data_IF_813743522028
#
_entry.id   IF_813743522028
#
_cell.length_a   1.000
_cell.length_b   1.000
_cell.length_c   1.000
_cell.angle_alpha   90.00
_cell.angle_beta   90.00
_cell.angle_gamma   90.00
#
_symmetry.space_group_name_H-M   'P 1'
#
loop_
_entity.id
_entity.type
_entity.pdbx_description
1 polymer ?
#
# COMPACT_ATOMS: atom_id res chain seq x y z
N UNK A 1 -15.55 -19.21 5.46
CA UNK A 1 -14.46 -18.65 4.57
C UNK A 1 -13.30 -17.34 4.99
N UNK A 2 -12.30 -17.95 5.62
CA UNK A 2 -11.38 -16.76 6.32
C UNK A 2 -10.57 -16.48 5.08
N UNK A 3 -10.80 -14.91 4.53
CA UNK A 3 -9.42 -14.32 4.04
C UNK A 3 -8.22 -14.63 3.88
N UNK A 4 -7.32 -14.82 3.78
CA UNK A 4 -5.66 -15.25 3.45
C UNK A 4 -5.47 -16.09 4.23
N UNK A 5 -5.56 -16.86 4.80
CA UNK A 5 -5.25 -18.07 5.66
C UNK A 5 -4.87 -19.97 4.98
N UNK A 6 -4.93 -19.52 3.65
CA UNK A 6 -4.31 -20.65 2.85
C UNK A 6 -3.04 -20.95 2.78
N UNK A 7 -2.10 -21.91 2.85
CA UNK A 7 -1.27 -22.39 3.59
C UNK A 7 -0.60 -21.43 2.23
N UNK A 8 0.73 -21.36 2.24
CA UNK A 8 1.88 -20.61 1.99
C UNK A 8 2.50 -21.50 1.07
N UNK A 9 2.52 -21.01 -0.28
CA UNK A 9 3.45 -21.76 -1.75
C UNK A 9 4.97 -20.97 -1.35
N UNK A 10 5.00 -19.50 -1.36
CA UNK A 10 6.35 -18.93 -1.49
C UNK A 10 5.47 -17.53 -1.10
N UNK A 11 6.57 -16.63 -0.53
CA UNK A 11 6.19 -14.90 -0.12
C UNK A 11 7.78 -14.12 -0.27
N UNK A 12 7.66 -13.14 -0.89
CA UNK A 12 8.50 -12.38 -1.36
C UNK A 12 8.74 -10.58 0.10
N UNK A 13 9.92 -10.24 0.56
CA UNK A 13 9.31 -8.94 0.66
C UNK A 13 9.67 -7.91 -0.04
N UNK A 14 9.04 -6.95 -0.18
CA UNK A 14 9.00 -5.75 -1.18
C UNK A 14 9.22 -4.74 -0.23
N UNK A 15 10.40 -3.71 -0.49
CA UNK A 15 11.28 -2.88 0.64
C UNK A 15 10.31 -1.37 0.10
N UNK A 16 10.09 -0.88 1.22
CA UNK A 16 9.22 0.36 1.47
C UNK A 16 10.80 1.44 1.27
N UNK A 17 10.68 2.78 0.23
CA UNK A 17 11.26 3.61 0.57
C UNK A 17 10.79 5.03 0.86
N UNK A 18 11.14 6.30 1.28
CA UNK A 18 10.65 7.46 1.41
C UNK A 18 10.03 7.93 0.43
N UNK A 19 10.22 7.74 -0.54
CA UNK A 19 9.28 8.22 -1.99
C UNK A 19 8.30 7.69 -2.05
N UNK A 20 8.52 6.57 -1.65
CA UNK A 20 6.97 5.44 -2.04
C UNK A 20 5.64 6.39 -1.83
N UNK A 21 4.77 6.63 -2.49
CA UNK A 21 3.19 6.67 -2.43
C UNK A 21 2.66 4.65 -2.63
N UNK A 22 1.25 5.01 -2.35
CA UNK A 22 0.55 3.65 -2.81
C UNK A 22 0.68 3.34 -3.91
N UNK A 23 0.47 4.07 -5.00
CA UNK A 23 0.67 4.09 -6.70
C UNK A 23 1.97 3.40 -6.71
N UNK A 24 3.31 4.05 -6.69
CA UNK A 24 4.45 3.52 -6.43
C UNK A 24 4.70 1.89 -5.90
N UNK A 25 4.23 1.77 -5.08
CA UNK A 25 4.76 0.55 -3.90
C UNK A 25 3.66 -0.74 -4.72
N UNK A 26 2.60 -0.08 -5.17
CA UNK A 26 1.90 -1.30 -5.26
C UNK A 26 1.87 -1.74 -6.95
N UNK A 27 2.97 -0.90 -7.76
CA UNK A 27 3.48 -1.47 -8.58
C UNK A 27 4.52 -2.29 -8.56
N UNK A 28 5.56 -1.94 -7.39
CA UNK A 28 6.43 -3.07 -7.24
C UNK A 28 6.33 -4.16 -6.99
N UNK A 29 4.76 -3.91 -5.91
CA UNK A 29 4.61 -5.59 -5.71
C UNK A 29 3.64 -6.30 -6.31
N UNK A 30 3.36 -5.72 -7.47
CA UNK A 30 2.99 -6.71 -8.66
C UNK A 30 4.02 -7.02 -9.78
N UNK A 31 4.94 -6.29 -9.82
CA UNK A 31 5.90 -6.81 -10.73
C UNK A 31 6.64 -8.15 -9.98
N UNK A 32 6.70 -7.66 -8.46
CA UNK A 32 7.30 -9.24 -7.59
C UNK A 32 6.84 -10.24 -7.93
N UNK A 33 5.53 -10.06 -7.32
CA UNK A 33 4.34 -11.22 -7.53
C UNK A 33 4.11 -11.85 -9.01
N UNK A 34 4.43 -10.80 -10.00
CA UNK A 34 4.36 -11.83 -11.29
C UNK A 34 5.67 -12.54 -11.43
N UNK A 35 7.21 -12.19 -10.82
CA UNK A 35 8.13 -12.70 -10.65
C UNK A 35 8.16 -14.02 -10.16
N UNK A 36 7.75 -13.78 -8.67
CA UNK A 36 7.73 -14.77 -7.89
C UNK A 36 6.75 -16.09 -8.44
N UNK A 37 5.77 -15.73 -8.91
CA UNK A 37 4.53 -16.91 -10.01
C UNK A 37 5.40 -17.46 -10.60
N UNK A 38 6.49 -16.86 -11.64
CA UNK A 38 6.97 -17.26 -12.69
C UNK A 38 7.67 -18.36 -11.91
N UNK A 39 9.29 -17.80 -10.88
CA UNK A 39 10.06 -18.89 -10.31
C UNK A 39 9.35 -19.95 -9.43
N UNK A 40 8.07 -20.24 -9.08
CA UNK A 40 7.36 -21.00 -8.90
C UNK A 40 6.31 -21.82 -9.73
N UNK A 41 6.33 -21.67 -11.00
CA UNK A 41 5.28 -22.24 -12.37
C UNK A 41 5.75 -23.60 -11.72
N UNK A 42 6.35 -24.39 -11.78
CA UNK A 42 6.74 -25.55 -11.84
C UNK A 42 6.17 -26.16 -10.57
N UNK A 43 6.41 -25.87 -9.42
CA UNK A 43 6.15 -26.14 -8.13
C UNK A 43 4.55 -26.22 -8.11
N UNK A 44 3.80 -24.94 -8.70
CA UNK A 44 2.36 -24.57 -8.59
C UNK A 44 1.53 -25.75 -9.66
N UNK A 45 2.45 -26.16 -11.18
CA UNK A 45 1.99 -27.04 -11.83
C UNK A 45 2.35 -28.62 -11.20
N UNK A 46 2.84 -29.35 -10.74
CA UNK A 46 3.11 -30.07 -9.76
C UNK A 46 2.09 -30.65 -9.11
N UNK A 47 1.61 -29.52 -8.12
CA UNK A 47 1.50 -29.88 -6.73
C UNK A 47 1.27 -29.29 -5.74
N UNK A 48 1.49 -27.78 -5.11
CA UNK A 48 2.01 -27.30 -4.26
C UNK A 48 1.79 -27.95 -3.15
N UNK A 49 3.34 -27.88 -2.82
CA UNK A 49 3.70 -28.46 -0.96
C UNK A 49 3.56 -27.31 -0.29
N UNK A 50 2.38 -27.02 0.19
CA UNK A 50 2.34 -25.71 0.59
C UNK A 50 3.24 -26.13 2.05
N UNK A 51 3.61 -24.67 2.19
CA UNK A 51 4.38 -24.45 4.31
C UNK A 51 3.33 -24.10 4.91
N UNK A 52 3.38 -24.86 6.21
CA UNK A 52 2.53 -24.39 7.81
C UNK A 52 2.66 -22.59 7.39
N UNK A 53 1.30 -22.07 7.50
CA UNK A 53 1.68 -20.64 7.92
C UNK A 53 2.08 -20.20 9.73
N UNK A 54 3.01 -19.54 9.30
CA UNK A 54 3.11 -18.91 11.15
C UNK A 54 1.74 -18.48 11.41
N UNK A 55 0.86 -18.88 12.10
CA UNK A 55 -0.13 -18.53 13.11
C UNK A 55 0.13 -17.38 13.99
N UNK A 56 -0.90 -16.34 13.39
CA UNK A 56 -0.67 -14.93 14.40
C UNK A 56 -0.23 -14.23 13.20
N UNK A 57 -0.16 -13.48 12.73
CA UNK A 57 -0.43 -12.21 12.97
C UNK A 57 -0.97 -11.60 11.77
N UNK A 58 -2.20 -11.69 11.46
CA UNK A 58 -3.09 -10.92 10.32
C UNK A 58 -3.97 -9.61 10.61
N UNK A 59 -3.60 -8.39 10.11
CA UNK A 59 -5.23 -7.23 10.71
C UNK A 59 -5.62 -7.06 9.39
N UNK A 60 -7.11 -7.75 9.06
CA UNK A 60 -8.03 -7.45 7.94
C UNK A 60 -8.48 -5.95 8.00
N UNK A 61 -7.92 -5.39 7.14
CA UNK A 61 -8.36 -4.28 6.86
C UNK A 61 -9.58 -4.04 5.83
N UNK A 62 -11.15 -3.14 6.02
CA UNK A 62 -11.75 -3.22 5.56
C UNK A 62 -11.43 -1.69 4.33
N UNK A 63 -12.57 -1.86 3.54
CA UNK A 63 -13.17 -0.47 2.56
C UNK A 63 -13.34 0.95 3.26
N UNK A 64 -14.05 0.62 4.27
CA UNK A 64 -14.87 1.45 5.34
C UNK A 64 -13.92 1.96 6.24
N UNK A 65 -12.90 1.16 6.90
CA UNK A 65 -11.86 2.00 7.37
C UNK A 65 -10.77 2.69 6.58
N UNK A 66 -10.97 2.62 5.22
CA UNK A 66 -10.11 3.38 4.16
C UNK A 66 -10.92 4.91 3.63
N UNK A 67 -12.52 4.87 4.07
CA UNK A 67 -13.19 6.06 4.36
C UNK A 67 -12.80 7.00 5.14
N UNK A 68 -13.16 6.08 6.26
CA UNK A 68 -12.89 7.28 7.61
C UNK A 68 -11.05 7.47 7.73
N UNK A 69 -10.63 6.69 7.24
CA UNK A 69 -9.18 6.94 7.42
C UNK A 69 -8.31 8.58 6.10
N UNK A 70 -9.24 7.99 5.25
CA UNK A 70 -9.07 9.49 4.26
C UNK A 70 -9.34 10.79 4.49
N UNK A 71 -10.05 10.88 5.62
CA UNK A 71 -10.60 12.82 5.73
C UNK A 71 -9.46 13.11 6.91
N UNK A 72 -8.79 13.90 6.36
CA UNK A 72 -7.82 15.12 7.48
C UNK A 72 -8.42 15.96 7.77
N UNK A 73 -7.88 16.03 9.13
CA UNK A 73 -8.97 16.99 9.83
C UNK A 73 -7.79 17.83 10.42
N UNK A 74 -7.80 19.05 9.70
CA UNK A 74 -7.38 20.32 8.94
C UNK A 74 -6.76 21.36 10.67
N UNK A 75 -7.33 20.92 11.15
CA UNK A 75 -6.84 21.46 12.63
C UNK A 75 -6.36 20.86 13.74
N UNK A 76 -6.07 19.37 13.27
CA UNK A 76 -5.28 18.49 14.16
C UNK A 76 -3.87 18.96 14.22
N UNK A 77 -3.20 18.74 15.08
CA UNK A 77 -1.59 18.63 15.47
C UNK A 77 -0.87 17.34 15.22
N UNK A 78 -0.22 17.14 14.43
CA UNK A 78 0.70 15.92 14.06
C UNK A 78 2.12 16.28 13.99
N UNK A 79 2.71 15.45 14.05
CA UNK A 79 3.90 15.77 13.43
C UNK A 79 4.28 15.74 12.02
N UNK A 80 5.61 16.10 11.73
CA UNK A 80 5.01 15.80 10.15
C UNK A 80 4.97 15.10 9.21
N UNK A 81 6.09 13.94 9.79
CA UNK A 81 6.22 12.32 9.68
C UNK A 81 5.06 12.12 9.29
N UNK A 82 4.55 11.42 10.29
CA UNK A 82 2.82 11.17 10.43
C UNK A 82 1.66 11.96 9.28
N UNK A 83 1.81 12.96 9.03
CA UNK A 83 1.38 13.65 7.74
C UNK A 83 1.45 13.31 6.58
N UNK A 84 3.32 13.33 6.46
CA UNK A 84 3.50 12.81 5.00
C UNK A 84 3.44 11.26 5.16
N UNK A 85 3.13 10.35 5.74
CA UNK A 85 3.38 8.80 5.72
C UNK A 85 1.45 8.42 5.45
N UNK A 86 0.81 9.81 6.01
CA UNK A 86 -0.50 9.14 5.88
C UNK A 86 -0.74 9.64 3.80
N UNK A 87 -0.13 10.92 3.80
CA UNK A 87 -0.56 11.29 2.64
C UNK A 87 0.16 10.22 1.50
N UNK A 88 1.40 10.01 1.44
CA UNK A 88 1.86 9.18 0.58
C UNK A 88 1.10 8.02 0.45
N UNK A 89 0.29 7.08 1.74
CA UNK A 89 -0.40 5.85 1.44
C UNK A 89 -1.70 6.51 0.64
N UNK A 90 -2.15 7.55 0.84
CA UNK A 90 -3.16 7.97 0.11
C UNK A 90 -3.30 8.36 -1.13
N UNK A 91 -1.81 8.52 -1.50
CA UNK A 91 -1.58 9.05 -3.28
C UNK A 91 -1.37 7.61 -3.66
N UNK A 92 -2.72 7.29 -4.48
CA UNK A 92 -3.05 6.24 -5.46
C UNK A 92 -3.20 6.68 -6.96
N UNK A 93 -4.46 7.48 -6.80
CA UNK A 93 -4.95 8.16 -8.17
C UNK A 93 -4.30 9.37 -8.80
N UNK A 94 -4.72 9.56 -9.79
CA UNK A 94 -4.02 11.17 -9.84
C UNK A 94 -4.76 12.18 -8.45
N UNK A 95 -6.03 11.90 -8.56
CA UNK A 95 -6.73 12.71 -7.44
C UNK A 95 -6.38 12.77 -6.14
N UNK A 96 -5.81 11.50 -5.56
CA UNK A 96 -5.48 10.33 -4.44
C UNK A 96 -6.88 10.51 -3.62
N UNK A 97 -6.54 9.72 -2.46
CA UNK A 97 -8.13 9.36 -1.43
C UNK A 97 -7.68 10.06 -0.74
N UNK A 98 -6.82 11.02 -0.09
CA UNK A 98 -6.92 12.28 0.54
C UNK A 98 -7.96 12.98 0.78
N UNK A 99 -8.72 13.53 1.37
CA UNK A 99 -9.56 14.55 1.33
C UNK A 99 -10.00 15.61 2.51
N UNK A 100 -10.19 16.81 2.54
CA UNK A 100 -10.55 17.76 3.57
C UNK A 100 -12.03 18.45 3.23
N UNK A 101 -12.77 18.71 4.43
CA UNK A 101 -13.89 19.65 3.31
C UNK A 101 -13.59 21.03 4.17
N UNK A 102 -14.43 22.34 3.46
CA UNK A 102 -13.80 23.56 4.55
C UNK A 102 -14.92 24.02 3.33
N UNK A 103 -15.90 24.97 3.90
CA UNK A 103 -17.12 25.65 3.68
C UNK A 103 -18.26 25.14 2.72
N UNK A 104 -18.22 23.94 3.27
CA UNK A 104 -19.08 22.40 2.44
C UNK A 104 -18.54 22.07 1.23
N UNK A 105 -17.75 22.71 0.60
CA UNK A 105 -16.49 22.09 -0.51
C UNK A 105 -15.34 20.80 0.00
N UNK A 106 -15.24 20.00 -0.67
CA UNK A 106 -14.66 18.70 -0.39
C UNK A 106 -13.51 18.87 -1.91
N UNK A 107 -11.99 19.00 -0.74
CA UNK A 107 -11.17 19.06 -1.51
C UNK A 107 -10.72 17.40 -1.54
N UNK A 108 -9.51 17.07 -2.48
CA UNK A 108 -9.02 16.21 -2.09
C UNK A 108 -7.52 16.37 -2.44
N UNK A 109 -6.69 15.70 -1.37
CA UNK A 109 -5.18 15.81 -1.38
C UNK A 109 -3.91 14.70 -2.40
N UNK A 110 -3.40 15.10 -2.95
CA UNK A 110 -2.27 14.17 -3.55
C UNK A 110 -0.55 14.51 -2.96
N UNK A 111 -0.12 13.71 -3.19
CA UNK A 111 1.45 14.56 -3.10
C UNK A 111 2.17 13.40 -3.86
N UNK A 112 3.13 13.73 -4.48
CA UNK A 112 4.54 13.24 -5.17
C UNK A 112 5.82 13.56 -3.99
N UNK A 113 6.85 12.56 -4.38
CA UNK A 113 8.00 12.63 -3.18
C UNK A 113 8.86 12.36 -4.08
N UNK A 114 9.76 13.38 -4.65
CA UNK A 114 11.11 13.29 -5.63
C UNK A 114 12.49 13.17 -4.63
N UNK A 115 13.23 12.63 -5.67
CA UNK A 115 14.50 12.41 -4.82
C UNK A 115 15.19 13.57 -5.22
N UNK A 116 16.13 14.37 -4.38
CA UNK A 116 16.60 15.18 -5.61
C UNK A 116 17.67 14.82 -6.66
N UNK A 117 18.18 14.30 -6.69
CA UNK A 117 18.98 12.80 -7.77
C UNK A 117 18.20 13.20 -8.56
N UNK A 118 16.67 12.56 -9.07
CA UNK A 118 15.72 12.70 -9.86
C UNK A 118 15.41 13.80 -10.71
N UNK A 119 15.75 15.47 -10.05
CA UNK A 119 15.25 16.98 -10.08
C UNK A 119 16.46 16.98 -11.55
N UNK A 120 15.62 17.34 -12.46
CA UNK A 120 16.60 17.87 -14.01
C UNK A 120 16.59 19.37 -13.54
N UNK A 121 18.18 19.88 -13.04
CA UNK A 121 18.70 21.19 -12.91
C UNK A 121 19.20 21.63 -14.05
#
# INVERSE_FOLDING_TARGET
EEIDEGPVIDKGKVETFPEDTSKSLRKRLMDEQAELFKENWERIREGPKANDQMENVGTTHYRKELDEFSELEMREEKKVEDVIDKLRALSYTEEGLAYFEEDGQRFFVNIDITREEELDH
#
